data_IF_249632349553
#
_entry.id   IF_249632349553
#
_cell.length_a   1.000
_cell.length_b   1.000
_cell.length_c   1.000
_cell.angle_alpha   90.00
_cell.angle_beta   90.00
_cell.angle_gamma   90.00
#
_symmetry.space_group_name_H-M   'P 1'
#
loop_
_entity.id
_entity.type
_entity.pdbx_description
1 polymer ?
#
# COMPACT_ATOMS: atom_id res chain seq x y z
N UNK A 1 -2.39 13.23 26.35
CA UNK A 1 -2.84 14.25 24.99
C UNK A 1 -1.36 13.98 24.51
N UNK A 2 -1.45 13.42 23.05
CA UNK A 2 -0.51 13.41 21.94
C UNK A 2 -0.39 14.43 21.74
N UNK A 3 1.54 15.28 21.62
CA UNK A 3 1.75 16.25 21.23
C UNK A 3 1.17 16.05 19.68
N UNK A 4 0.78 17.12 19.21
CA UNK A 4 0.35 17.01 17.53
C UNK A 4 1.47 17.88 17.00
N UNK A 5 2.34 17.10 16.09
CA UNK A 5 3.29 17.51 15.35
C UNK A 5 2.79 18.22 14.42
N UNK A 6 2.98 19.54 13.90
CA UNK A 6 2.78 20.01 12.80
C UNK A 6 3.09 19.55 11.35
N UNK A 7 2.25 19.68 10.60
CA UNK A 7 2.37 19.45 9.15
C UNK A 7 3.92 19.55 8.65
N UNK A 8 4.25 20.57 9.24
CA UNK A 8 5.17 21.19 8.60
C UNK A 8 7.05 21.00 9.39
N UNK A 9 6.86 20.36 10.19
CA UNK A 9 7.48 19.51 11.09
C UNK A 9 7.41 17.77 10.57
N UNK A 10 6.06 17.28 10.19
CA UNK A 10 6.04 15.94 9.99
C UNK A 10 6.72 16.11 8.89
N UNK A 11 6.71 17.02 7.95
CA UNK A 11 7.25 16.67 6.55
C UNK A 11 8.75 17.25 6.32
N UNK A 12 8.77 18.12 7.42
CA UNK A 12 10.25 18.17 7.84
C UNK A 12 11.02 16.75 8.04
N UNK A 13 10.26 16.11 9.03
CA UNK A 13 11.35 14.68 9.33
C UNK A 13 10.94 13.24 8.49
N UNK A 14 9.42 13.39 7.58
CA UNK A 14 9.78 12.89 6.02
C UNK A 14 10.85 12.74 5.02
N UNK A 15 10.52 14.45 5.05
CA UNK A 15 11.53 14.54 3.64
C UNK A 15 13.25 13.97 4.15
N UNK A 16 13.65 13.82 5.79
CA UNK A 16 14.43 13.16 5.97
C UNK A 16 14.76 12.23 6.10
N UNK A 17 13.90 11.70 6.60
CA UNK A 17 13.96 10.04 6.47
C UNK A 17 13.92 9.58 4.47
N UNK A 18 13.61 10.22 3.67
CA UNK A 18 13.37 9.80 2.39
C UNK A 18 14.32 10.07 2.16
N UNK A 19 15.16 11.46 1.88
CA UNK A 19 16.50 11.91 1.44
C UNK A 19 17.74 10.88 2.26
N UNK A 20 17.68 10.19 3.28
CA UNK A 20 18.32 9.30 3.67
C UNK A 20 18.14 7.44 2.92
N UNK A 21 17.45 7.76 2.42
CA UNK A 21 16.56 5.60 2.20
C UNK A 21 16.50 6.01 0.29
N UNK A 22 16.67 6.69 -0.01
CA UNK A 22 16.27 7.03 -1.49
C UNK A 22 16.65 7.96 -2.30
N UNK A 23 17.39 7.32 -3.76
CA UNK A 23 17.24 8.58 -4.88
C UNK A 23 17.04 9.53 -5.00
N UNK A 24 16.76 11.17 -5.78
CA UNK A 24 16.14 11.60 -5.78
C UNK A 24 15.33 11.07 -7.30
N UNK A 25 14.20 11.12 -7.41
CA UNK A 25 13.96 11.29 -8.98
C UNK A 25 13.84 11.71 -10.23
N UNK A 26 14.82 11.21 -11.04
CA UNK A 26 15.34 11.72 -12.44
C UNK A 26 14.07 11.74 -13.47
N UNK A 27 13.75 12.92 -13.49
CA UNK A 27 12.47 13.24 -14.55
C UNK A 27 13.16 12.68 -16.04
N UNK A 28 12.81 11.61 -16.30
CA UNK A 28 13.14 11.75 -17.84
C UNK A 28 12.04 12.12 -18.39
N UNK A 29 12.50 13.18 -19.61
CA UNK A 29 12.39 13.97 -20.34
C UNK A 29 12.09 13.39 -21.58
N UNK A 30 11.08 12.99 -22.44
CA UNK A 30 10.83 11.52 -23.42
C UNK A 30 10.16 13.42 -24.35
N UNK A 31 10.75 13.36 -25.34
CA UNK A 31 10.37 13.79 -26.64
C UNK A 31 9.24 12.93 -27.40
N UNK A 32 8.27 13.83 -27.62
CA UNK A 32 7.52 13.31 -28.46
C UNK A 32 7.80 12.99 -30.07
N UNK A 33 7.53 11.26 -30.28
CA UNK A 33 7.95 10.55 -31.10
C UNK A 33 9.76 10.33 -31.14
N UNK A 34 10.48 9.89 -29.86
CA UNK A 34 11.37 9.23 -29.46
C UNK A 34 11.51 8.15 -28.19
N UNK A 35 11.71 6.82 -28.42
CA UNK A 35 11.22 5.83 -27.79
C UNK A 35 10.37 5.06 -28.56
N UNK A 36 9.96 3.93 -27.93
CA UNK A 36 9.10 2.75 -28.61
C UNK A 36 7.95 3.15 -28.81
N UNK A 37 7.05 2.81 -29.48
CA UNK A 37 5.57 3.01 -29.87
C UNK A 37 4.83 1.85 -29.27
N UNK A 38 5.19 1.21 -28.16
CA UNK A 38 4.68 0.29 -27.53
C UNK A 38 3.80 0.98 -26.29
N UNK A 39 2.34 1.13 -26.23
CA UNK A 39 1.58 1.34 -25.30
C UNK A 39 1.20 0.30 -24.45
N UNK A 40 2.23 -0.39 -24.11
CA UNK A 40 1.30 -1.49 -23.16
C UNK A 40 1.09 -1.13 -21.73
N UNK A 41 -0.17 -1.28 -21.46
CA UNK A 41 -1.00 -0.20 -20.08
C UNK A 41 -0.83 -1.51 -19.12
N UNK A 42 0.09 -2.47 -19.57
CA UNK A 42 -0.05 -3.57 -18.03
C UNK A 42 1.28 -4.87 -18.77
N UNK A 43 2.54 -4.51 -18.71
CA UNK A 43 3.64 -4.83 -19.31
C UNK A 43 3.47 -6.44 -18.58
N UNK A 44 3.36 -7.43 -19.16
CA UNK A 44 4.11 -8.80 -18.97
C UNK A 44 5.56 -8.98 -18.45
N UNK A 45 5.97 -8.95 -17.22
CA UNK A 45 6.76 -9.49 -16.26
C UNK A 45 6.71 -11.10 -16.43
N UNK A 46 8.09 -11.25 -16.36
CA UNK A 46 8.37 -12.64 -15.47
C UNK A 46 8.52 -12.93 -14.30
N UNK A 47 8.10 -13.97 -13.80
CA UNK A 47 8.35 -14.13 -12.60
C UNK A 47 9.39 -14.10 -11.72
N UNK A 48 10.95 -14.03 -12.18
CA UNK A 48 11.80 -13.41 -11.79
C UNK A 48 12.24 -11.60 -11.11
N UNK A 49 11.16 -11.18 -12.19
CA UNK A 49 11.24 -9.12 -12.19
C UNK A 49 9.96 -9.20 -11.40
N UNK A 50 8.85 -9.99 -11.12
CA UNK A 50 7.82 -9.50 -10.49
C UNK A 50 8.27 -10.21 -9.05
N UNK A 51 8.61 -11.33 -8.31
CA UNK A 51 9.60 -11.65 -7.07
C UNK A 51 10.50 -10.67 -6.51
N UNK A 52 11.96 -10.00 -8.11
CA UNK A 52 12.88 -8.77 -7.67
C UNK A 52 12.37 -7.58 -7.01
N UNK A 53 11.24 -7.31 -8.11
CA UNK A 53 10.12 -6.21 -7.39
C UNK A 53 9.27 -5.98 -6.47
N UNK A 54 8.85 -7.36 -5.77
CA UNK A 54 8.23 -7.34 -4.48
C UNK A 54 8.86 -7.36 -3.50
N UNK A 55 10.11 -8.32 -3.68
CA UNK A 55 11.07 -8.10 -2.70
C UNK A 55 11.12 -6.70 -1.99
N UNK A 56 11.68 -5.86 -3.55
CA UNK A 56 11.79 -4.58 -2.72
C UNK A 56 10.96 -3.80 -2.62
N UNK A 57 9.80 -3.86 -2.80
CA UNK A 57 8.33 -3.05 -2.46
C UNK A 57 8.33 -3.97 -0.81
N UNK A 58 8.71 -4.81 -0.28
CA UNK A 58 8.76 -5.28 0.69
C UNK A 58 9.31 -4.85 1.86
N UNK A 59 10.65 -4.68 1.20
CA UNK A 59 11.93 -4.21 2.25
C UNK A 59 11.56 -2.71 2.45
N UNK A 60 11.00 -1.86 1.29
CA UNK A 60 10.41 -0.33 1.50
C UNK A 60 9.45 -0.28 2.41
N UNK A 61 8.10 -0.91 2.38
CA UNK A 61 6.77 -1.07 3.23
C UNK A 61 7.28 -1.38 4.69
N UNK A 62 7.90 -2.29 5.22
CA UNK A 62 8.76 -2.38 6.17
C UNK A 62 9.17 -1.55 6.73
N UNK A 63 10.23 -0.92 6.32
CA UNK A 63 11.02 0.70 6.52
C UNK A 63 10.59 1.80 6.43
N UNK A 64 9.38 2.08 6.18
CA UNK A 64 8.50 2.92 5.84
C UNK A 64 7.59 3.07 7.35
N UNK A 65 7.26 1.71 7.43
CA UNK A 65 5.95 1.39 8.79
C UNK A 65 7.04 1.92 9.77
N UNK A 66 8.47 1.21 9.90
CA UNK A 66 8.72 1.10 11.12
C UNK A 66 9.61 2.59 11.18
N UNK A 67 9.55 3.11 10.67
CA UNK A 67 9.58 4.63 10.81
C UNK A 67 8.60 5.78 10.75
N UNK A 68 7.30 4.81 10.99
CA UNK A 68 6.13 5.58 11.37
C UNK A 68 5.78 5.87 10.14
N UNK A 69 6.09 6.36 9.04
CA UNK A 69 5.66 6.53 7.43
C UNK A 69 4.30 5.72 6.94
N UNK A 70 4.64 4.32 7.13
CA UNK A 70 3.96 3.20 6.46
C UNK A 70 2.20 3.47 6.67
N UNK A 71 1.62 4.07 7.65
CA UNK A 71 0.29 4.08 8.14
C UNK A 71 0.15 5.39 8.87
N UNK A 72 0.40 6.69 8.08
CA UNK A 72 0.10 7.79 8.82
C UNK A 72 -1.33 7.99 9.56
N UNK A 73 -2.48 7.56 9.18
CA UNK A 73 -3.92 8.19 9.42
C UNK A 73 -3.98 7.16 10.03
N UNK A 74 -3.38 5.56 10.19
CA UNK A 74 -4.02 4.61 11.18
C UNK A 74 -4.27 4.64 12.97
N UNK A 75 -5.06 4.05 12.86
CA UNK A 75 -4.84 3.46 14.34
C UNK A 75 -3.61 3.57 15.31
N UNK A 76 -3.20 3.72 16.37
CA UNK A 76 -2.13 3.97 17.06
C UNK A 76 -1.87 2.67 17.42
N UNK A 77 -2.44 1.39 17.78
CA UNK A 77 -3.06 -0.04 18.27
C UNK A 77 -2.62 -0.51 17.80
N UNK A 78 -2.64 -0.52 16.24
CA UNK A 78 -2.24 -1.34 14.98
C UNK A 78 -0.74 -1.03 14.26
N UNK A 79 0.05 0.15 15.01
CA UNK A 79 1.10 0.76 14.72
C UNK A 79 0.62 2.11 13.74
N UNK A 80 -0.32 2.36 13.64
CA UNK A 80 0.07 3.73 12.15
C UNK A 80 0.19 4.80 13.26
N UNK A 81 -0.01 6.32 12.96
CA UNK A 81 0.46 7.26 13.42
C UNK A 81 -0.98 8.21 14.49
N UNK A 82 -1.74 7.66 13.83
CA UNK A 82 -3.42 8.62 13.80
C UNK A 82 -3.37 10.24 13.77
N UNK A 83 -2.22 10.74 12.74
CA UNK A 83 -2.34 11.95 12.10
C UNK A 83 -3.12 12.04 10.92
N UNK A 84 -3.80 13.09 11.19
CA UNK A 84 -4.22 13.86 9.91
C UNK A 84 -3.89 13.85 8.77
N UNK A 85 -5.23 13.44 7.37
CA UNK A 85 -5.00 13.27 6.27
C UNK A 85 -4.20 14.43 5.67
N UNK A 86 -3.70 15.90 6.07
CA UNK A 86 -3.15 16.68 5.40
C UNK A 86 -1.49 16.25 5.76
N UNK A 87 -1.20 15.40 6.94
CA UNK A 87 0.00 14.81 6.89
C UNK A 87 0.22 13.40 6.24
N UNK A 88 -0.77 12.71 5.79
CA UNK A 88 -0.47 11.97 4.54
C UNK A 88 -0.26 12.17 3.23
N UNK A 89 -1.16 13.69 3.05
CA UNK A 89 -0.78 14.45 1.47
C UNK A 89 0.75 15.14 1.35
N UNK A 90 1.00 15.46 2.81
CA UNK A 90 2.29 16.02 2.96
C UNK A 90 3.49 14.66 2.59
N UNK A 91 3.59 13.65 2.96
CA UNK A 91 3.98 12.24 3.05
C UNK A 91 4.60 11.87 1.22
N UNK A 92 2.82 11.87 1.21
CA UNK A 92 3.18 11.19 -0.25
C UNK A 92 3.63 12.50 -1.52
N UNK A 93 3.33 13.62 -1.20
CA UNK A 93 3.64 15.11 -1.85
C UNK A 93 5.82 14.62 -1.89
N UNK A 94 5.94 14.62 -1.01
CA UNK A 94 7.91 14.42 -0.79
C UNK A 94 7.72 12.94 -1.05
N UNK A 95 7.27 12.22 -1.17
CA UNK A 95 7.75 10.28 -1.33
C UNK A 95 7.94 10.66 -2.95
N UNK A 96 6.78 11.28 -3.62
CA UNK A 96 6.93 11.97 -5.57
C UNK A 96 7.99 11.77 -5.73
N UNK A 97 8.73 12.82 -4.87
CA UNK A 97 9.94 13.80 -5.35
C UNK A 97 11.47 12.65 -5.24
N UNK A 98 11.14 11.23 -5.02
CA UNK A 98 11.77 10.22 -5.13
C UNK A 98 11.66 9.08 -5.82
N UNK A 99 12.95 8.62 -6.22
CA UNK A 99 12.65 7.10 -6.73
C UNK A 99 12.32 5.89 -6.21
N UNK A 100 11.03 5.96 -5.22
CA UNK A 100 10.64 4.60 -4.26
C UNK A 100 10.15 3.67 -5.09
N UNK A 101 10.19 2.64 -4.23
CA UNK A 101 9.75 1.06 -5.17
C UNK A 101 8.48 1.03 -5.08
N UNK A 102 7.74 0.39 -5.90
CA UNK A 102 6.39 0.59 -6.44
C UNK A 102 5.71 -0.26 -5.44
N UNK A 103 4.79 0.22 -5.28
CA UNK A 103 4.07 -0.51 -4.47
C UNK A 103 2.74 -0.86 -4.79
N UNK A 104 2.16 -1.56 -6.27
CA UNK A 104 1.04 -1.59 -6.82
C UNK A 104 0.92 -3.43 -6.28
N UNK A 105 1.74 -4.05 -5.70
CA UNK A 105 1.31 -5.44 -5.21
C UNK A 105 0.34 -5.49 -4.02
N UNK A 106 0.80 -4.23 -3.43
CA UNK A 106 -0.21 -3.95 -2.05
C UNK A 106 -0.92 -3.15 -1.94
N UNK A 107 -1.85 -2.53 -3.58
CA UNK A 107 -2.34 -1.67 -3.52
C UNK A 107 -4.01 -2.20 -3.43
N UNK A 108 -4.46 -3.21 -3.61
CA UNK A 108 -5.65 -4.27 -3.38
C UNK A 108 -5.64 -4.33 -2.01
N UNK A 109 -4.43 -4.85 -1.21
CA UNK A 109 -4.59 -4.90 0.25
C UNK A 109 -4.64 -4.12 0.77
N UNK A 110 -4.15 -2.58 0.65
CA UNK A 110 -4.10 -1.21 1.26
C UNK A 110 -5.37 -0.84 1.22
N UNK A 111 -5.85 -0.61 -0.17
CA UNK A 111 -6.66 0.42 -0.67
C UNK A 111 -7.90 -0.54 -0.15
N UNK A 112 -8.38 -1.59 -0.23
CA UNK A 112 -9.86 -2.09 0.12
C UNK A 112 -9.42 -3.18 1.31
N UNK A 113 -8.74 -4.36 0.95
CA UNK A 113 -9.18 -5.39 2.41
C UNK A 113 -8.59 -4.41 3.46
N UNK A 114 -7.56 -3.90 3.54
CA UNK A 114 -7.54 -4.01 5.28
C UNK A 114 -8.36 -2.70 5.77
N UNK A 115 -8.76 -1.53 4.59
CA UNK A 115 -9.96 -0.74 5.54
C UNK A 115 -11.45 -1.72 6.06
N UNK A 116 -11.53 -2.84 4.98
CA UNK A 116 -12.64 -3.71 5.08
C UNK A 116 -12.57 -4.37 6.85
N UNK A 117 -11.64 -4.77 6.98
CA UNK A 117 -10.90 -5.42 7.68
C UNK A 117 -11.04 -4.43 9.32
N UNK A 118 -10.65 -3.38 9.26
CA UNK A 118 -10.65 -2.28 10.36
C UNK A 118 -12.18 -1.94 10.92
N UNK A 119 -12.92 -1.66 9.64
CA UNK A 119 -14.40 -0.95 9.56
C UNK A 119 -14.88 -2.72 10.27
N UNK A 120 -15.06 -3.71 10.14
CA UNK A 120 -15.96 -5.10 10.05
C UNK A 120 -15.81 -5.56 10.51
N UNK A 121 -13.92 -6.20 10.70
CA UNK A 121 -13.70 -7.63 11.68
C UNK A 121 -13.85 -7.19 13.37
N UNK A 122 -13.66 -8.23 13.62
CA UNK A 122 -13.37 -8.52 15.27
C UNK A 122 -11.95 -8.27 15.93
N UNK A 123 -12.13 -7.68 16.57
CA UNK A 123 -10.44 -7.29 17.42
C UNK A 123 -10.19 -8.04 17.05
N UNK A 124 -9.62 -9.25 17.17
CA UNK A 124 -8.68 -10.53 16.97
C UNK A 124 -8.56 -10.80 15.67
N UNK A 125 -8.98 -10.12 14.71
CA UNK A 125 -8.85 -10.46 12.94
C UNK A 125 -8.52 -9.02 12.92
N UNK A 126 -8.23 -7.78 13.71
CA UNK A 126 -8.09 -6.58 13.55
C UNK A 126 -6.45 -6.87 13.59
N UNK A 127 -6.14 -7.12 14.99
CA UNK A 127 -4.86 -7.20 15.71
C UNK A 127 -3.90 -8.10 14.68
N UNK A 128 -4.16 -9.41 14.27
CA UNK A 128 -3.33 -10.73 13.27
C UNK A 128 -3.47 -10.12 12.17
N UNK A 129 -4.28 -8.77 11.48
CA UNK A 129 -4.00 -8.78 10.07
C UNK A 129 -3.17 -7.24 9.76
N UNK A 130 -4.05 -6.39 10.61
CA UNK A 130 -3.84 -4.77 10.07
C UNK A 130 -2.20 -4.37 10.25
N UNK A 131 -2.01 -4.72 11.00
CA UNK A 131 0.05 -4.41 11.57
C UNK A 131 0.84 -5.11 10.17
N UNK A 132 0.86 -6.31 10.08
CA UNK A 132 1.31 -7.65 8.96
C UNK A 132 0.89 -6.70 7.66
N UNK A 133 -0.06 -6.27 6.89
CA UNK A 133 -0.43 -5.68 5.82
C UNK A 133 0.09 -4.27 5.84
N UNK A 134 0.53 -4.18 6.33
CA UNK A 134 0.62 -2.36 6.50
C UNK A 134 1.96 -2.72 6.61
N UNK A 135 2.83 -3.05 7.22
CA UNK A 135 4.32 -3.42 6.94
C UNK A 135 4.85 -3.99 6.02
N UNK A 136 3.57 -4.47 5.30
CA UNK A 136 4.26 -4.89 4.24
C UNK A 136 4.19 -7.05 4.15
N UNK A 137 4.04 -7.59 5.30
CA UNK A 137 4.40 -8.91 5.20
C UNK A 137 3.58 -9.55 4.78
N UNK A 138 1.95 -8.87 4.55
CA UNK A 138 1.21 -9.86 3.68
C UNK A 138 1.14 -9.13 2.81
N UNK A 139 0.94 -9.84 1.35
CA UNK A 139 0.59 -9.30 -0.05
C UNK A 139 -1.40 -9.97 0.33
N UNK A 140 -1.98 -9.02 0.02
CA UNK A 140 -3.73 -9.63 -0.49
C UNK A 140 -4.06 -9.66 -1.24
N UNK A 141 -4.69 -10.04 -1.93
CA UNK A 141 -5.67 -10.44 -3.02
C UNK A 141 -7.12 -10.52 -2.88
N UNK A 142 -8.25 -9.72 -4.00
CA UNK A 142 -9.48 -10.05 -3.43
C UNK A 142 -9.59 -10.83 -4.93
N UNK A 143 -10.98 -11.86 -4.22
CA UNK A 143 -11.14 -13.31 -5.13
C UNK A 143 -12.62 -12.59 -5.16
N UNK A 144 -13.12 -11.53 -5.93
CA UNK A 144 -14.24 -11.62 -6.62
C UNK A 144 -14.81 -11.89 -7.84
N UNK A 145 -14.06 -11.89 -8.63
CA UNK A 145 -14.35 -12.64 -10.36
C UNK A 145 -14.14 -13.83 -9.90
N UNK A 146 -15.56 -14.40 -10.90
CA UNK A 146 -15.49 -15.83 -11.56
C UNK A 146 -15.78 -15.74 -13.03
N UNK A 147 -15.18 -17.05 -13.53
CA UNK A 147 -15.57 -17.03 -14.80
C UNK A 147 -17.40 -16.80 -15.76
N UNK A 148 -18.15 -17.02 -14.83
CA UNK A 148 -19.20 -16.40 -15.19
C UNK A 148 -20.18 -15.03 -14.68
N UNK A 149 -19.16 -14.23 -13.25
CA UNK A 149 -19.10 -13.54 -12.62
C UNK A 149 -18.53 -12.41 -12.69
N UNK A 150 -18.82 -11.05 -13.23
CA UNK A 150 -18.03 -9.78 -13.71
C UNK A 150 -18.21 -8.33 -13.34
N UNK A 151 -18.75 -7.94 -13.64
CA UNK A 151 -19.66 -6.45 -13.45
C UNK A 151 -20.66 -6.50 -13.00
N UNK A 152 -21.41 -7.95 -12.87
CA UNK A 152 -22.51 -8.23 -12.21
C UNK A 152 -21.94 -9.20 -11.07
N UNK A 153 -21.37 -8.77 -9.77
CA UNK A 153 -20.87 -9.55 -8.76
C UNK A 153 -21.66 -10.20 -8.33
N UNK A 154 -23.43 -9.94 -8.25
CA UNK A 154 -24.13 -10.54 -7.45
C UNK A 154 -24.41 -11.88 -7.57
N UNK A 155 -23.77 -12.44 -9.40
CA UNK A 155 -24.11 -13.53 -9.68
C UNK A 155 -22.94 -14.55 -9.39
N UNK A 156 -22.41 -14.11 -8.49
CA UNK A 156 -21.28 -14.77 -7.76
C UNK A 156 -21.90 -16.49 -7.68
N UNK A 157 -21.15 -17.80 -7.51
CA UNK A 157 -21.56 -18.74 -7.45
C UNK A 157 -20.73 -19.40 -6.57
N UNK A 158 -19.45 -18.80 -5.97
CA UNK A 158 -18.48 -19.56 -4.48
C UNK A 158 -19.42 -19.36 -3.30
N UNK A 159 -19.63 -20.02 -3.02
CA UNK A 159 -20.74 -20.76 -1.77
C UNK A 159 -19.87 -20.71 -0.46
N UNK A 160 -20.02 -19.73 0.52
CA UNK A 160 -19.53 -20.62 1.96
C UNK A 160 -20.53 -21.11 2.98
N UNK A 161 -20.72 -22.38 2.80
CA UNK A 161 -21.48 -23.23 3.88
C UNK A 161 -21.14 -23.29 5.52
N UNK A 162 -21.87 -22.69 6.16
CA UNK A 162 -21.54 -22.95 7.93
C UNK A 162 -21.63 -24.96 7.76
N UNK A 163 -20.87 -24.91 7.91
CA UNK A 163 -21.03 -26.24 8.62
C UNK A 163 -20.64 -26.30 10.03
N UNK A 164 -21.10 -27.09 11.04
CA UNK A 164 -21.15 -26.56 12.67
C UNK A 164 -21.66 -25.34 12.93
N UNK A 165 -21.83 -25.81 14.33
CA UNK A 165 -22.00 -24.55 15.45
C UNK A 165 -21.98 -24.57 16.54
N UNK A 166 -21.62 -25.80 16.94
CA UNK A 166 -21.55 -26.92 18.24
C UNK A 166 -19.84 -26.23 18.46
#
# INVERSE_FOLDING_TARGET
MVDEISVADFEKDALAFLEHNLEPRVEVQQRWGEGSDQVTLLPERTLEEELEELAKARAWAQKRFDAGFGWVTGPAQYGGRGLSRDHQRAYEAAEARFAAPAMTAYGIGLGMVAPTILAHATDEVKERYLRSMWRGDIVACQLFSEPAAGSDLASLQTKAVRDGDE
#
